data_IF_576678398101
#
_entry.id   IF_576678398101
#
_cell.length_a   1.000
_cell.length_b   1.000
_cell.length_c   1.000
_cell.angle_alpha   90.00
_cell.angle_beta   90.00
_cell.angle_gamma   90.00
#
_symmetry.space_group_name_H-M   'P 1'
#
loop_
_entity.id
_entity.type
_entity.pdbx_description
1 polymer ?
#
# COMPACT_ATOMS: atom_id res chain seq x y z
N UNK A 1 -28.64 -0.56 14.32
CA UNK A 1 -27.58 -1.60 14.04
C UNK A 1 -26.26 -0.81 13.38
N UNK A 2 -25.21 -0.82 14.27
CA UNK A 2 -23.91 -0.21 13.68
C UNK A 2 -23.37 -0.53 12.57
N UNK A 3 -22.80 0.59 11.96
CA UNK A 3 -22.15 0.09 10.56
C UNK A 3 -20.51 0.60 10.61
N UNK A 4 -19.63 -0.11 10.16
CA UNK A 4 -18.34 0.13 9.84
C UNK A 4 -17.80 0.97 8.58
N UNK A 5 -17.28 1.74 8.93
CA UNK A 5 -16.28 2.94 8.31
C UNK A 5 -14.48 3.14 8.28
N UNK A 6 -14.18 3.39 7.33
CA UNK A 6 -12.94 3.39 7.24
C UNK A 6 -12.71 4.56 6.34
N UNK A 7 -11.83 5.84 6.87
CA UNK A 7 -11.42 6.89 6.19
C UNK A 7 -9.92 7.29 6.56
N UNK A 8 -9.49 7.47 4.94
CA UNK A 8 -7.68 7.72 5.03
C UNK A 8 -7.53 9.10 5.04
N UNK A 9 -6.66 9.82 5.52
CA UNK A 9 -6.05 11.13 5.45
C UNK A 9 -5.10 10.61 4.48
N UNK A 10 -5.09 11.22 3.27
CA UNK A 10 -3.61 10.60 1.94
C UNK A 10 -2.66 11.67 2.40
N UNK A 11 -2.80 12.98 2.74
CA UNK A 11 -1.91 14.04 3.24
C UNK A 11 -1.15 13.18 4.16
N UNK A 12 -1.15 13.08 5.21
CA UNK A 12 -0.75 12.17 6.29
C UNK A 12 0.17 11.20 5.91
N UNK A 13 -0.43 11.02 4.70
CA UNK A 13 0.34 9.40 4.21
C UNK A 13 2.08 9.79 3.73
N UNK A 14 3.02 9.14 4.50
CA UNK A 14 4.60 8.90 4.28
C UNK A 14 4.77 7.64 3.73
N UNK A 15 4.44 6.57 3.28
CA UNK A 15 4.56 5.68 2.72
C UNK A 15 5.28 4.64 3.25
N UNK A 16 5.26 4.85 4.36
CA UNK A 16 6.23 3.76 5.72
C UNK A 16 6.12 2.39 5.47
N UNK A 17 4.88 1.98 4.93
CA UNK A 17 4.09 0.78 4.65
C UNK A 17 4.14 -0.25 6.07
N UNK A 18 3.92 0.53 6.87
CA UNK A 18 3.72 -0.07 8.56
C UNK A 18 2.28 -0.71 8.45
N UNK A 19 0.96 0.00 7.93
CA UNK A 19 0.07 -0.78 7.17
C UNK A 19 0.12 -1.97 6.93
N UNK A 20 0.48 -1.96 5.73
CA UNK A 20 0.71 -3.10 5.02
C UNK A 20 1.45 -4.36 5.47
N UNK A 21 2.51 -3.97 6.24
CA UNK A 21 2.86 -5.20 6.74
C UNK A 21 2.02 -5.48 8.31
N UNK A 22 1.49 -4.72 9.00
CA UNK A 22 0.74 -5.16 9.83
C UNK A 22 -0.49 -6.23 9.66
N UNK A 23 -0.95 -5.44 7.97
CA UNK A 23 -2.05 -6.00 7.84
C UNK A 23 -1.73 -7.58 7.45
N UNK A 24 -0.35 -8.01 6.54
CA UNK A 24 -0.20 -9.40 6.71
C UNK A 24 0.41 -9.99 7.54
N UNK A 25 0.91 -9.10 8.73
CA UNK A 25 1.22 -10.42 10.00
C UNK A 25 -0.19 -10.64 10.88
N UNK A 26 -1.20 -10.27 10.96
CA UNK A 26 -2.43 -10.14 11.75
C UNK A 26 -2.89 -10.80 10.81
N UNK A 27 -3.08 -10.80 9.71
CA UNK A 27 -4.00 -11.89 8.93
C UNK A 27 -3.22 -12.61 8.29
N UNK A 28 -2.02 -13.63 8.79
CA UNK A 28 -1.62 -14.69 7.98
C UNK A 28 -0.80 -14.32 6.77
N UNK A 29 -0.95 -13.34 5.76
CA UNK A 29 -1.57 -12.87 4.32
C UNK A 29 0.00 -13.72 3.49
N UNK A 30 0.13 -14.36 2.56
CA UNK A 30 1.47 -14.95 2.42
C UNK A 30 2.49 -13.06 1.51
N UNK A 31 3.85 -13.99 2.33
CA UNK A 31 4.52 -12.80 1.89
C UNK A 31 4.76 -13.15 0.23
N UNK A 32 4.57 -14.59 -0.11
CA UNK A 32 5.51 -14.49 -1.53
C UNK A 32 6.71 -15.00 -1.64
N UNK A 33 7.23 -15.83 -2.67
CA UNK A 33 8.19 -16.59 -2.91
C UNK A 33 9.20 -15.63 -3.62
N UNK A 34 10.39 -15.00 -3.50
CA UNK A 34 11.48 -13.91 -4.72
C UNK A 34 10.78 -14.12 -6.02
N UNK A 35 10.44 -14.99 -6.51
CA UNK A 35 9.94 -14.65 -8.30
C UNK A 35 8.51 -14.31 -8.20
N UNK A 36 7.80 -14.52 -7.13
CA UNK A 36 6.58 -14.13 -7.40
C UNK A 36 6.34 -12.37 -6.91
N UNK A 37 7.34 -12.31 -5.71
CA UNK A 37 7.88 -10.81 -5.71
C UNK A 37 8.72 -9.91 -6.94
N UNK A 38 9.17 -10.65 -7.30
CA UNK A 38 10.26 -10.32 -8.89
C UNK A 38 8.93 -9.73 -9.72
N UNK A 39 7.53 -10.74 -10.03
CA UNK A 39 6.13 -10.90 -10.87
C UNK A 39 5.46 -9.91 -10.39
N UNK A 40 5.46 -9.26 -9.02
CA UNK A 40 4.62 -8.49 -8.41
C UNK A 40 3.42 -9.11 -8.62
N UNK A 41 3.05 -10.29 -7.82
CA UNK A 41 1.98 -11.42 -8.03
C UNK A 41 2.01 -11.38 -6.43
N UNK A 42 2.41 -11.06 -5.54
CA UNK A 42 2.54 -10.93 -3.78
C UNK A 42 1.00 -10.75 -3.68
N UNK A 43 0.41 -11.57 -2.60
CA UNK A 43 -0.96 -10.86 -2.20
C UNK A 43 -0.74 -10.09 -0.93
N UNK A 44 -1.42 -9.02 -1.47
CA UNK A 44 -1.80 -7.99 -0.66
C UNK A 44 -3.21 -7.69 -0.35
N UNK A 45 -3.57 -7.88 0.91
CA UNK A 45 -5.24 -7.26 1.46
C UNK A 45 -5.18 -5.34 1.66
N UNK A 46 -4.02 -4.81 2.13
CA UNK A 46 -3.60 -3.70 2.23
C UNK A 46 -2.09 -3.50 1.69
N UNK A 47 -2.34 -2.54 1.23
CA UNK A 47 -0.93 -1.91 -0.09
C UNK A 47 -1.01 -0.79 -0.51
N UNK A 48 -0.03 -0.05 0.44
CA UNK A 48 0.65 1.43 -0.19
C UNK A 48 0.96 1.20 -1.74
N UNK A 49 0.10 1.84 -2.52
CA UNK A 49 0.78 1.93 -3.91
C UNK A 49 1.22 3.62 -4.18
N UNK A 50 2.71 3.63 -4.83
CA UNK A 50 3.23 5.50 -5.32
C UNK A 50 2.64 5.28 -6.90
N UNK A 51 1.65 6.39 -6.89
CA UNK A 51 1.49 6.73 -8.43
C UNK A 51 2.06 8.26 -8.72
N UNK A 52 3.15 7.62 -9.58
CA UNK A 52 3.84 9.45 -9.97
C UNK A 52 3.39 9.93 -11.70
N UNK A 53 3.40 11.08 -11.50
CA UNK A 53 2.72 12.03 -12.60
C UNK A 53 3.63 12.82 -12.76
N UNK A 54 3.48 13.71 -14.17
CA UNK A 54 3.93 14.94 -14.73
C UNK A 54 5.58 14.65 -15.16
N UNK A 55 6.25 15.56 -15.39
CA UNK A 55 7.60 15.50 -16.52
C UNK A 55 8.30 15.83 -15.23
N UNK A 56 9.69 16.02 -15.12
CA UNK A 56 10.66 16.16 -14.54
C UNK A 56 10.86 17.91 -15.06
N UNK A 57 11.18 19.26 -14.05
CA UNK A 57 11.29 19.29 -12.98
C UNK A 57 9.86 18.60 -11.98
N UNK A 58 8.80 19.23 -12.82
CA UNK A 58 7.16 19.23 -12.18
C UNK A 58 6.73 17.60 -12.10
N UNK A 59 7.08 16.82 -11.26
CA UNK A 59 6.94 15.72 -10.66
C UNK A 59 6.45 15.57 -9.80
N UNK A 60 4.42 15.10 -9.31
CA UNK A 60 3.90 14.62 -8.01
C UNK A 60 4.27 13.74 -7.72
N UNK A 61 4.27 12.76 -6.51
CA UNK A 61 3.77 11.33 -6.18
C UNK A 61 2.76 11.29 -4.94
N UNK A 62 1.83 10.88 -5.95
CA UNK A 62 0.54 10.28 -4.74
C UNK A 62 0.71 8.82 -4.23
N UNK A 63 0.72 8.92 -2.90
CA UNK A 63 0.49 7.69 -1.86
C UNK A 63 -0.67 7.36 -1.34
N UNK A 64 -1.59 5.83 -1.94
CA UNK A 64 -2.54 5.45 -1.70
C UNK A 64 -2.81 3.64 -1.16
N UNK A 65 -2.91 3.88 0.04
CA UNK A 65 -2.93 2.63 0.79
C UNK A 65 -4.22 1.51 0.44
#
# INVERSE_FOLDING_TARGET
>A
MPRWGMVIDLDKCVGCQACTTACKNENNVPHGSPEEQRLRRDIYWNKVIAVTNGKYPRVNTELIP
#
